data_IF_722217137938
#
_entry.id   IF_722217137938
#
_cell.length_a   1.000
_cell.length_b   1.000
_cell.length_c   1.000
_cell.angle_alpha   90.00
_cell.angle_beta   90.00
_cell.angle_gamma   90.00
#
_symmetry.space_group_name_H-M   'P 1'
#
loop_
_entity.id
_entity.type
_entity.pdbx_description
1 polymer ?
#
# COMPACT_ATOMS: atom_id res chain seq x y z
N UNK A 1 22.60 -2.21 2.66
CA UNK A 1 21.27 -1.56 2.36
C UNK A 1 20.75 -0.85 3.30
N UNK A 2 20.66 0.36 3.48
CA UNK A 2 20.71 1.79 4.84
C UNK A 2 18.54 1.35 4.41
N UNK A 3 17.85 1.05 5.37
CA UNK A 3 16.26 1.49 5.36
C UNK A 3 16.44 2.82 5.64
N UNK A 4 15.27 3.58 4.95
CA UNK A 4 14.41 4.19 5.69
C UNK A 4 13.65 4.32 6.49
N UNK A 5 13.38 5.24 7.39
CA UNK A 5 12.07 5.56 8.09
C UNK A 5 11.03 5.80 7.30
N UNK A 6 9.87 5.00 6.99
CA UNK A 6 8.47 4.78 7.06
C UNK A 6 7.45 4.42 7.45
N UNK A 7 6.18 5.83 7.41
CA UNK A 7 4.98 5.55 8.97
C UNK A 7 4.15 5.39 8.22
N UNK A 8 2.81 4.90 7.82
CA UNK A 8 1.37 4.72 7.74
C UNK A 8 0.89 6.18 8.12
N UNK A 9 1.57 7.09 8.90
CA UNK A 9 1.11 8.42 9.18
C UNK A 9 1.28 9.37 8.40
N UNK A 10 2.35 8.80 7.50
CA UNK A 10 3.31 10.10 6.39
C UNK A 10 2.14 10.05 5.19
N UNK A 11 1.87 10.60 3.84
CA UNK A 11 1.75 10.46 2.94
C UNK A 11 2.52 9.43 1.92
N UNK A 12 1.55 8.45 1.26
CA UNK A 12 1.78 7.31 0.43
C UNK A 12 0.56 7.26 0.30
N UNK A 13 0.92 5.66 -0.85
CA UNK A 13 0.13 5.63 -2.26
C UNK A 13 -1.61 4.32 -0.63
N UNK A 14 -2.09 4.62 -1.68
CA UNK A 14 -3.60 3.77 -1.22
C UNK A 14 -4.11 2.80 -2.43
N UNK A 15 -4.94 1.57 -1.67
CA UNK A 15 -5.28 0.72 -2.37
C UNK A 15 -6.82 1.47 -2.39
N UNK A 16 -7.47 1.32 -3.34
CA UNK A 16 -9.06 1.53 -3.59
C UNK A 16 -9.56 0.40 -4.23
N UNK A 17 -11.04 -0.16 -3.36
CA UNK A 17 -11.58 -1.03 -4.09
C UNK A 17 -12.31 -0.34 -5.63
N UNK A 18 -12.73 -0.99 -6.95
CA UNK A 18 -12.85 -0.74 -7.89
C UNK A 18 -13.70 -1.53 -8.86
N UNK A 19 -14.81 -1.87 -8.51
CA UNK A 19 -15.63 -2.71 -9.20
C UNK A 19 -15.44 -4.09 -8.63
N UNK A 20 -14.50 -5.01 -9.84
CA UNK A 20 -14.40 -6.17 -9.46
C UNK A 20 -12.91 -6.40 -8.66
N UNK A 21 -12.25 -5.59 -8.95
CA UNK A 21 -10.88 -5.02 -8.44
C UNK A 21 -10.41 -4.19 -7.61
N UNK A 22 -9.17 -3.91 -7.78
CA UNK A 22 -8.44 -2.62 -7.11
C UNK A 22 -8.14 -1.42 -8.09
N UNK A 23 -7.80 -0.19 -8.18
CA UNK A 23 -7.36 1.01 -8.28
C UNK A 23 -6.14 1.21 -7.23
N UNK A 24 -5.31 1.72 -7.70
CA UNK A 24 -3.75 2.17 -6.90
C UNK A 24 -4.47 3.83 -7.17
N UNK A 25 -3.90 4.59 -5.95
CA UNK A 25 -3.55 6.01 -5.74
C UNK A 25 -2.22 6.89 -5.00
N UNK A 26 -1.88 7.80 -5.45
CA UNK A 26 -1.05 8.57 -5.06
C UNK A 26 -1.62 8.80 -3.41
N UNK A 27 -1.13 9.99 -2.90
CA UNK A 27 -0.79 10.50 -1.57
C UNK A 27 -2.65 12.02 -1.93
N UNK A 28 -2.20 12.19 -3.23
CA UNK A 28 -2.97 12.96 -4.21
C UNK A 28 -4.14 12.78 -4.73
N UNK A 29 -4.60 11.68 -5.00
CA UNK A 29 -5.57 10.89 -5.48
C UNK A 29 -5.49 10.25 -6.63
N UNK A 30 -4.27 10.82 -7.52
CA UNK A 30 -3.89 10.31 -8.70
C UNK A 30 -3.53 9.21 -9.40
N UNK A 31 -3.81 8.41 -9.77
CA UNK A 31 -3.84 6.90 -10.16
C UNK A 31 -2.18 6.94 -10.73
N UNK A 32 -1.77 5.90 -10.04
CA UNK A 32 -0.21 5.33 -10.21
C UNK A 32 0.31 4.83 -11.32
N UNK A 33 1.37 5.05 -12.25
CA UNK A 33 2.19 4.53 -13.23
C UNK A 33 2.06 3.06 -13.02
N UNK A 34 2.16 2.25 -14.48
CA UNK A 34 2.39 0.99 -14.55
C UNK A 34 3.69 0.50 -13.57
N UNK A 35 4.37 0.90 -13.60
CA UNK A 35 5.85 0.70 -13.13
C UNK A 35 5.70 0.82 -11.11
N UNK A 36 4.87 1.88 -10.78
CA UNK A 36 4.15 1.57 -9.28
C UNK A 36 2.80 0.57 -9.31
N UNK A 37 1.97 0.59 -10.14
CA UNK A 37 1.11 -0.58 -9.92
C UNK A 37 1.98 -2.53 -10.29
N UNK A 38 2.78 -2.08 -10.78
CA UNK A 38 3.80 -3.68 -10.85
C UNK A 38 4.26 -3.90 -9.47
N UNK A 39 4.82 -2.45 -8.72
CA UNK A 39 5.61 -2.75 -7.17
C UNK A 39 4.49 -3.10 -6.42
N UNK A 40 3.48 -2.63 -6.61
CA UNK A 40 2.16 -2.67 -5.48
C UNK A 40 1.87 -4.48 -5.67
N UNK A 41 1.32 -4.40 -6.81
CA UNK A 41 1.39 -6.24 -6.96
C UNK A 41 2.49 -7.49 -6.58
N UNK A 42 3.19 -7.30 -6.71
CA UNK A 42 4.50 -7.65 -5.87
C UNK A 42 4.85 -7.67 -4.38
N UNK A 43 4.00 -7.09 -3.80
CA UNK A 43 3.79 -6.89 -2.83
C UNK A 43 2.70 -7.98 -1.58
N UNK A 44 2.47 -8.45 -3.08
CA UNK A 44 0.80 -9.73 -2.65
C UNK A 44 -0.10 -9.11 -1.24
N UNK A 45 -0.49 -8.07 -1.64
CA UNK A 45 -1.33 -7.22 0.19
C UNK A 45 -2.53 -8.58 0.20
N UNK A 46 -3.06 -9.02 0.86
CA UNK A 46 -4.12 -10.02 1.00
C UNK A 46 -5.65 -9.19 -0.01
N UNK A 47 -6.42 -9.28 -0.37
CA UNK A 47 -7.59 -8.64 -1.04
C UNK A 47 -8.17 -8.19 0.39
N UNK A 48 -8.50 -9.07 1.13
CA UNK A 48 -9.32 -8.95 2.11
C UNK A 48 -8.66 -7.98 2.85
N UNK A 49 -7.90 -7.25 3.00
CA UNK A 49 -7.38 -5.94 3.80
C UNK A 49 -8.21 -4.79 3.14
N UNK A 50 -8.74 -3.95 4.16
CA UNK A 50 -8.87 -3.05 3.84
C UNK A 50 -7.66 -1.68 4.25
N UNK A 51 -8.57 -0.40 4.18
CA UNK A 51 -7.86 0.91 4.64
C UNK A 51 -6.02 0.61 4.36
N UNK A 52 -5.88 0.47 3.37
CA UNK A 52 -4.91 0.07 2.89
C UNK A 52 -3.64 1.20 2.58
N UNK A 53 -2.83 1.11 3.33
CA UNK A 53 -1.64 2.35 2.84
C UNK A 53 -0.28 1.46 2.53
N UNK A 54 0.22 2.70 1.31
CA UNK A 54 1.28 1.59 1.05
C UNK A 54 2.52 2.49 0.82
N UNK A 55 3.84 2.24 1.08
CA UNK A 55 4.71 3.20 1.17
C UNK A 55 5.44 3.35 -0.27
N UNK A 56 5.51 4.70 -0.86
CA UNK A 56 5.99 4.72 -1.81
C UNK A 56 7.50 4.90 -2.61
N UNK A 57 8.62 3.98 -1.38
CA UNK A 57 10.09 4.24 -1.19
C UNK A 57 10.08 2.35 -1.10
N UNK A 58 10.58 1.94 -1.96
CA UNK A 58 11.26 0.46 -1.98
C UNK A 58 11.97 0.20 -0.75
N UNK A 59 12.67 0.90 -0.39
CA UNK A 59 13.68 0.71 0.62
C UNK A 59 12.76 1.64 2.08
N UNK A 60 11.70 2.00 2.51
CA UNK A 60 11.23 1.81 3.24
C UNK A 60 10.70 0.71 4.29
N UNK A 61 11.43 0.52 5.66
CA UNK A 61 11.21 -0.36 6.09
C UNK A 61 9.50 -0.98 6.57
N UNK A 62 8.62 -0.45 6.03
CA UNK A 62 7.04 -0.35 6.25
C UNK A 62 6.59 -0.34 4.79
N UNK A 63 6.36 -1.18 4.56
CA UNK A 63 5.74 -1.51 3.02
C UNK A 63 4.64 -1.40 2.65
N UNK A 64 3.48 -1.66 3.54
CA UNK A 64 2.52 -1.58 3.57
C UNK A 64 1.97 -1.62 4.82
N UNK A 65 0.44 -1.40 4.83
CA UNK A 65 -0.22 -1.49 6.46
C UNK A 65 -1.80 -1.59 5.65
N UNK A 66 -2.54 -2.68 6.43
CA UNK A 66 -3.98 -2.69 6.17
C UNK A 66 -4.68 -3.39 7.82
N UNK A 67 -6.32 -3.05 7.81
CA UNK A 67 -6.78 -3.81 8.47
C UNK A 67 -7.20 -5.27 7.83
N UNK A 68 -7.17 -6.25 8.46
CA UNK A 68 -8.00 -7.47 8.49
C UNK A 68 -9.25 -7.58 8.34
N UNK A 69 -9.65 -8.99 7.95
CA UNK A 69 -11.05 -9.30 8.33
C UNK A 69 -11.52 -9.11 9.41
N UNK A 70 -10.79 -9.30 10.62
CA UNK A 70 -11.10 -9.55 11.81
C UNK A 70 -11.05 -7.61 12.59
N UNK A 71 -10.73 -6.59 11.56
CA UNK A 71 -10.38 -5.49 12.08
C UNK A 71 -8.92 -4.95 12.76
N UNK A 72 -8.25 -6.34 12.78
CA UNK A 72 -6.47 -5.85 12.89
C UNK A 72 -5.92 -5.34 12.59
N UNK A 73 -4.67 -4.36 12.58
CA UNK A 73 -3.59 -3.85 11.84
C UNK A 73 -2.96 -4.78 11.29
N UNK A 74 -2.71 -5.15 10.44
CA UNK A 74 -1.89 -6.16 9.64
C UNK A 74 -0.55 -5.22 8.75
N UNK A 75 0.34 -5.52 9.06
CA UNK A 75 1.88 -5.28 8.80
C UNK A 75 2.77 -5.26 7.84
N UNK A 76 3.03 -5.14 6.51
CA UNK A 76 4.24 -5.63 5.67
C UNK A 76 5.01 -4.89 5.84
N UNK A 77 6.57 -5.63 5.61
CA UNK A 77 7.68 -5.11 6.20
C UNK A 77 8.82 -5.17 4.58
#
# INVERSE_FOLDING_TARGET
MRLRTSSQNNPGWRRVRCGRGFRYADADGGALDDHQVARVRALVIPPAWTDVWICPDEKGHLQAVGTDEAGRRQYLY
#
